data_IF_901665945462
#
_entry.id   IF_901665945462
#
_cell.length_a   1.000
_cell.length_b   1.000
_cell.length_c   1.000
_cell.angle_alpha   90.00
_cell.angle_beta   90.00
_cell.angle_gamma   90.00
#
_symmetry.space_group_name_H-M   'P 1'
#
loop_
_entity.id
_entity.type
_entity.pdbx_description
1 polymer ?
#
# COMPACT_ATOMS: atom_id res chain seq x y z
N UNK A 1 3.90 14.31 -23.70
CA UNK A 1 4.51 15.14 -22.89
C UNK A 1 4.55 15.38 -21.22
N UNK A 2 4.88 14.20 -20.66
CA UNK A 2 4.50 14.29 -19.22
C UNK A 2 6.04 13.68 -18.53
N UNK A 3 6.60 14.25 -18.76
CA UNK A 3 7.95 13.20 -17.92
C UNK A 3 7.68 14.28 -16.43
N UNK A 4 7.72 13.30 -15.69
CA UNK A 4 7.56 13.21 -14.27
C UNK A 4 7.28 12.65 -13.53
N UNK A 5 8.69 11.71 -13.54
CA UNK A 5 8.46 10.66 -12.20
C UNK A 5 9.96 11.38 -11.37
N UNK A 6 9.28 11.90 -10.30
CA UNK A 6 10.15 13.28 -9.65
C UNK A 6 11.17 12.74 -8.64
N UNK A 7 12.47 12.85 -8.80
CA UNK A 7 13.16 12.68 -7.71
C UNK A 7 12.96 12.73 -6.31
N UNK A 8 11.79 12.29 -6.05
CA UNK A 8 11.31 11.92 -4.20
C UNK A 8 11.05 10.72 -4.78
N UNK A 9 10.97 10.00 -5.65
CA UNK A 9 10.84 7.85 -5.59
C UNK A 9 12.12 7.42 -5.33
N UNK A 10 12.84 8.29 -5.55
CA UNK A 10 14.33 7.63 -4.97
C UNK A 10 14.95 7.94 -4.36
N UNK A 11 14.58 9.05 -3.02
CA UNK A 11 14.45 8.91 -1.56
C UNK A 11 14.20 7.89 -1.21
N UNK A 12 12.59 7.48 -0.89
CA UNK A 12 11.73 6.83 -0.67
C UNK A 12 12.27 4.99 -0.79
N UNK A 13 12.61 5.11 -2.05
CA UNK A 13 13.00 3.86 -1.85
C UNK A 13 14.64 3.38 -1.15
N UNK A 14 15.39 4.08 -0.59
CA UNK A 14 16.62 3.74 0.15
C UNK A 14 15.68 3.87 1.27
N UNK A 15 14.80 4.20 2.30
CA UNK A 15 14.25 3.82 3.67
C UNK A 15 13.63 2.75 3.29
N UNK A 16 13.01 1.83 2.10
CA UNK A 16 12.64 1.08 1.74
C UNK A 16 13.57 -0.54 1.91
N UNK A 17 14.30 0.20 1.20
CA UNK A 17 15.71 -0.83 0.92
C UNK A 17 16.17 -1.77 2.28
N UNK A 18 17.03 -0.51 3.13
CA UNK A 18 17.31 -0.41 4.41
C UNK A 18 16.56 -0.90 5.43
N UNK A 19 15.28 -0.96 5.61
CA UNK A 19 14.26 -1.88 6.52
C UNK A 19 14.32 -3.15 6.30
N UNK A 20 14.18 -3.69 4.93
CA UNK A 20 13.84 -5.04 4.53
C UNK A 20 15.12 -5.50 4.13
N UNK A 21 15.94 -5.31 4.22
CA UNK A 21 17.74 -5.71 4.19
C UNK A 21 17.94 -6.12 5.88
N UNK A 22 17.43 -5.36 6.73
CA UNK A 22 17.37 -5.48 8.50
C UNK A 22 16.41 -6.74 8.41
N UNK A 23 15.35 -6.75 7.90
CA UNK A 23 14.04 -8.02 8.06
C UNK A 23 14.75 -9.15 7.97
N UNK A 24 15.67 -9.01 6.86
CA UNK A 24 16.19 -9.87 6.08
C UNK A 24 17.48 -10.59 6.77
N UNK A 25 18.40 -9.50 7.14
CA UNK A 25 19.72 -9.66 8.05
C UNK A 25 18.97 -10.38 9.26
N UNK A 26 17.86 -10.34 9.93
CA UNK A 26 17.60 -10.58 10.93
C UNK A 26 17.23 -12.47 11.03
N UNK A 27 17.09 -12.97 9.87
CA UNK A 27 16.46 -14.69 9.70
C UNK A 27 18.00 -15.10 8.97
N UNK A 28 19.25 -15.33 9.48
CA UNK A 28 20.29 -15.77 8.79
C UNK A 28 20.04 -17.18 7.93
N UNK A 29 19.64 -17.44 6.95
CA UNK A 29 20.16 -18.71 6.16
C UNK A 29 21.23 -19.92 6.98
N UNK A 30 20.60 -20.45 7.88
CA UNK A 30 21.73 -21.65 7.51
C UNK A 30 21.31 -22.53 6.68
N UNK A 31 22.52 -23.15 5.89
CA UNK A 31 22.62 -23.72 4.85
C UNK A 31 21.36 -25.34 4.91
N UNK A 32 20.44 -25.20 5.08
CA UNK A 32 19.30 -26.14 4.93
C UNK A 32 18.66 -26.24 4.03
N UNK A 33 18.46 -27.14 3.13
CA UNK A 33 17.44 -26.88 1.92
C UNK A 33 16.23 -27.40 2.33
N UNK A 34 15.48 -26.07 2.38
CA UNK A 34 14.33 -25.57 3.14
C UNK A 34 14.02 -24.14 3.26
N UNK A 35 12.86 -23.87 2.74
CA UNK A 35 12.60 -22.60 2.52
C UNK A 35 12.62 -21.62 3.99
N UNK A 36 13.48 -21.56 4.54
CA UNK A 36 13.22 -19.92 5.56
C UNK A 36 12.99 -18.65 5.59
N UNK A 37 11.86 -18.87 4.82
CA UNK A 37 11.04 -17.53 4.41
C UNK A 37 11.28 -16.80 5.81
N UNK A 38 11.33 -15.74 5.79
CA UNK A 38 11.05 -14.86 6.89
C UNK A 38 9.61 -14.51 7.06
N UNK A 39 9.16 -15.46 8.44
CA UNK A 39 7.51 -15.30 9.04
C UNK A 39 6.86 -14.48 8.28
N UNK A 40 7.14 -12.86 8.92
CA UNK A 40 6.92 -12.00 8.68
C UNK A 40 7.54 -10.92 8.60
N UNK A 41 6.93 -9.42 7.95
CA UNK A 41 7.70 -8.36 7.61
C UNK A 41 7.21 -6.83 8.63
N UNK A 42 7.42 -6.79 9.57
CA UNK A 42 7.30 -5.71 10.49
C UNK A 42 7.27 -4.58 9.87
N UNK A 43 6.64 -3.35 10.04
CA UNK A 43 7.00 -1.77 9.91
C UNK A 43 7.29 -1.33 11.05
N UNK A 44 9.06 -1.02 11.15
CA UNK A 44 9.23 -0.22 12.11
C UNK A 44 8.56 1.27 12.92
N UNK A 45 7.96 1.69 12.16
CA UNK A 45 7.79 3.06 12.18
C UNK A 45 6.32 2.98 12.76
N UNK A 46 5.65 1.71 12.28
CA UNK A 46 4.17 1.98 12.81
C UNK A 46 4.15 0.37 13.73
N UNK A 47 4.86 -0.68 13.61
CA UNK A 47 3.70 -1.86 13.73
C UNK A 47 3.53 -2.37 13.21
N UNK A 48 2.79 -2.16 12.25
CA UNK A 48 2.17 -3.03 11.16
C UNK A 48 2.85 -4.61 10.51
N UNK A 49 2.54 -5.18 10.82
CA UNK A 49 2.84 -6.76 10.45
C UNK A 49 2.79 -7.28 9.00
N UNK A 50 3.38 -7.79 7.75
CA UNK A 50 2.58 -8.19 6.74
C UNK A 50 3.19 -9.61 6.27
N UNK A 51 2.41 -10.20 5.91
CA UNK A 51 2.93 -11.65 5.54
C UNK A 51 4.39 -11.66 4.37
N UNK A 52 4.29 -10.63 3.29
CA UNK A 52 5.17 -10.53 2.42
C UNK A 52 5.65 -9.34 2.17
N UNK A 53 7.21 -9.48 1.95
CA UNK A 53 7.91 -8.25 1.64
C UNK A 53 7.53 -7.01 0.36
N UNK A 54 6.20 -7.80 -0.58
CA UNK A 54 5.74 -7.07 -1.50
C UNK A 54 5.09 -5.96 -0.55
N UNK A 55 4.22 -6.20 0.33
CA UNK A 55 3.30 -5.85 1.28
C UNK A 55 3.23 -4.47 2.31
N UNK A 56 5.19 -5.01 2.85
CA UNK A 56 6.00 -3.94 3.66
C UNK A 56 5.83 -3.01 2.83
N UNK A 57 6.72 -3.35 1.12
CA UNK A 57 6.86 -2.00 0.37
C UNK A 57 5.97 -1.58 0.19
N UNK A 58 5.20 -2.04 0.00
CA UNK A 58 3.45 -0.93 -0.45
C UNK A 58 3.35 -0.15 0.62
N UNK A 59 3.28 -1.01 1.88
CA UNK A 59 2.80 0.23 2.66
C UNK A 59 4.14 1.50 2.92
N UNK A 60 5.19 0.71 3.24
CA UNK A 60 6.06 2.26 3.58
C UNK A 60 5.87 3.26 2.27
N UNK A 61 5.88 2.98 0.93
CA UNK A 61 5.83 3.46 -0.32
C UNK A 61 4.58 4.46 -0.44
N UNK A 62 3.48 4.02 -0.10
CA UNK A 62 2.24 4.82 -0.01
C UNK A 62 1.77 5.15 1.15
N UNK A 63 1.79 4.47 2.50
CA UNK A 63 0.34 4.62 4.15
C UNK A 63 1.55 4.95 4.61
N UNK A 64 2.74 4.95 5.29
CA UNK A 64 3.50 4.73 6.34
C UNK A 64 3.74 5.79 6.42
N UNK A 65 3.12 6.72 7.49
CA UNK A 65 3.12 8.44 7.68
C UNK A 65 2.27 9.34 6.62
N UNK A 66 2.17 8.71 5.15
CA UNK A 66 1.27 9.20 4.36
C UNK A 66 -0.29 9.76 4.45
N UNK A 67 -0.99 10.52 4.56
CA UNK A 67 -2.18 10.81 4.51
C UNK A 67 -2.65 9.95 3.01
N UNK A 68 -4.17 9.82 3.17
CA UNK A 68 -4.78 9.05 1.67
C UNK A 68 -4.84 10.09 0.70
N UNK A 69 -4.20 9.84 -0.29
CA UNK A 69 -3.89 11.16 -1.24
C UNK A 69 -4.90 10.93 -2.72
N UNK A 70 -5.47 9.95 -2.85
CA UNK A 70 -6.78 9.74 -3.71
C UNK A 70 -8.21 9.79 -2.91
N UNK A 71 -8.28 10.82 -3.83
CA UNK A 71 -10.67 11.01 -3.19
C UNK A 71 -11.45 10.53 -4.19
N UNK A 72 -12.60 9.50 -3.06
CA UNK A 72 -13.44 9.05 -4.52
C UNK A 72 -14.33 10.26 -4.64
N UNK A 73 -14.47 10.98 -5.79
CA UNK A 73 -15.44 12.21 -6.30
C UNK A 73 -16.70 11.96 -6.01
N UNK A 74 -17.18 10.61 -5.54
CA UNK A 74 -18.54 10.40 -5.76
C UNK A 74 -19.00 10.18 -3.79
N UNK A 75 -18.24 9.85 -3.07
CA UNK A 75 -18.61 9.69 -1.81
C UNK A 75 -17.08 10.06 -1.15
N UNK A 76 -16.25 10.66 -0.97
CA UNK A 76 -15.01 11.59 -1.17
C UNK A 76 -14.52 10.74 0.25
N UNK A 77 -14.50 9.18 -0.07
CA UNK A 77 -13.84 8.08 0.44
C UNK A 77 -12.55 8.51 0.25
N UNK A 78 -11.21 8.29 0.98
CA UNK A 78 -9.97 8.86 1.02
C UNK A 78 -9.23 7.42 0.83
N UNK A 79 -8.48 7.27 -0.34
CA UNK A 79 -7.49 5.41 -0.40
C UNK A 79 -5.98 6.49 -0.18
N UNK A 80 -5.06 5.41 0.21
CA UNK A 80 -3.35 5.82 0.05
C UNK A 80 -3.01 5.32 -1.47
N UNK A 81 -4.26 4.48 -2.03
CA UNK A 81 -3.57 3.95 -3.48
C UNK A 81 -4.64 3.86 -4.49
N UNK A 82 -4.28 4.36 -5.88
CA UNK A 82 -5.00 4.33 -6.72
C UNK A 82 -5.86 3.20 -7.54
N UNK A 83 -5.06 2.29 -7.36
CA UNK A 83 -5.60 0.64 -7.33
C UNK A 83 -7.12 0.51 -6.42
N UNK A 84 -6.83 0.82 -5.27
CA UNK A 84 -7.93 0.70 -4.41
C UNK A 84 -8.64 1.67 -4.55
N UNK A 85 -8.51 2.84 -5.37
CA UNK A 85 -9.69 3.72 -5.63
C UNK A 85 -10.44 3.17 -6.87
N UNK A 86 -9.67 2.40 -7.93
CA UNK A 86 -10.49 2.12 -8.82
C UNK A 86 -10.97 0.82 -9.00
N UNK A 87 -11.15 -0.09 -7.84
CA UNK A 87 -11.34 -0.95 -7.53
C UNK A 87 -12.61 -0.94 -6.23
N UNK A 88 -12.38 0.25 -5.56
CA UNK A 88 -13.54 0.83 -5.03
C UNK A 88 -14.69 1.50 -6.26
N UNK A 89 -14.25 2.06 -6.75
CA UNK A 89 -15.36 2.81 -8.12
C UNK A 89 -15.89 1.51 -8.66
N UNK A 90 -15.48 0.78 -9.40
CA UNK A 90 -15.52 -0.25 -10.09
C UNK A 90 -16.62 -1.25 -9.30
N UNK A 91 -16.64 -1.37 -7.77
CA UNK A 91 -17.58 -2.58 -6.58
C UNK A 91 -18.52 -1.64 -6.88
N UNK A 92 -18.76 -0.47 -5.78
CA UNK A 92 -19.38 0.40 -4.86
C UNK A 92 -20.13 0.96 -6.19
N UNK A 93 -19.78 1.90 -7.36
CA UNK A 93 -19.52 3.18 -8.51
C UNK A 93 -19.54 2.47 -9.77
N UNK A 94 -20.97 2.18 -10.06
CA UNK A 94 -20.93 1.65 -11.48
C UNK A 94 -21.40 2.81 -12.48
N UNK A 95 -20.23 2.52 -13.51
CA UNK A 95 -20.31 3.61 -14.54
C UNK A 95 -21.07 3.24 -15.78
N UNK A 96 -22.04 2.43 -15.91
CA UNK A 96 -22.82 2.13 -16.88
C UNK A 96 -24.04 3.06 -17.52
N UNK A 97 -23.90 4.67 -16.95
CA UNK A 97 -25.05 5.32 -17.47
C UNK A 97 -24.99 6.73 -16.98
N UNK A 98 -23.73 6.63 -16.38
CA UNK A 98 -23.47 8.47 -16.00
C UNK A 98 -25.13 8.80 -14.51
N UNK A 99 -25.04 7.57 -14.06
CA UNK A 99 -26.03 7.75 -12.72
C UNK A 99 -25.48 7.51 -11.52
N UNK A 100 -25.16 7.88 -10.92
CA UNK A 100 -24.43 7.62 -9.73
C UNK A 100 -25.60 7.28 -8.24
N UNK A 101 -26.06 5.77 -8.50
CA UNK A 101 -26.17 5.55 -7.46
C UNK A 101 -25.80 4.73 -6.37
N UNK A 102 -25.26 4.94 -4.90
CA UNK A 102 -24.76 4.49 -4.05
C UNK A 102 -25.59 3.00 -3.71
N UNK A 103 -24.96 2.21 -4.72
CA UNK A 103 -25.22 0.66 -4.53
C UNK A 103 -24.15 0.32 -3.03
N UNK A 104 -24.31 0.67 -1.95
CA UNK A 104 -23.94 0.03 -0.61
C UNK A 104 -22.71 0.66 -0.65
N UNK A 105 -22.24 1.60 -0.69
CA UNK A 105 -20.69 2.55 -0.12
C UNK A 105 -21.47 3.23 1.12
N UNK A 106 -20.76 1.68 2.31
CA UNK A 106 -20.73 1.96 3.83
C UNK A 106 -20.03 3.02 3.82
N UNK A 107 -20.59 4.23 4.34
CA UNK A 107 -19.02 5.14 4.96
C UNK A 107 -18.90 4.99 6.45
N UNK A 108 -17.76 3.96 6.17
CA UNK A 108 -16.98 4.14 7.39
C UNK A 108 -15.80 4.32 7.28
N UNK A 109 -16.36 5.27 8.44
CA UNK A 109 -14.62 6.35 9.12
C UNK A 109 -13.77 5.57 9.19
N UNK A 110 -12.52 6.17 9.10
CA UNK A 110 -11.10 5.68 9.21
C UNK A 110 -11.31 5.14 10.33
N UNK A 111 -10.30 3.82 10.19
CA UNK A 111 -9.72 3.18 11.00
C UNK A 111 -8.30 2.90 10.60
#
# INVERSE_FOLDING_TARGET
>A
TAAANNSQDYEDDAVLERQVEFIEAMFPTRRSPGRHRPPHFPCVQCGKIYKYKKGLWAHLKFECGKPPQFECPICKKMFNQKSNLVTHLKKWHDLEYGILYPTGCSMGINS
#
